data_IF_606116425284
#
_entry.id   IF_606116425284
#
_cell.length_a   1.000
_cell.length_b   1.000
_cell.length_c   1.000
_cell.angle_alpha   90.00
_cell.angle_beta   90.00
_cell.angle_gamma   90.00
#
_symmetry.space_group_name_H-M   'P 1'
#
loop_
_entity.id
_entity.type
_entity.pdbx_description
1 polymer ?
#
# COMPACT_ATOMS: atom_id res chain seq x y z
N UNK A 1 0.74 14.47 27.34
CA UNK A 1 0.37 14.94 26.97
C UNK A 1 0.08 14.24 25.93
N UNK A 2 -0.01 14.39 25.78
CA UNK A 2 -0.31 13.72 25.12
C UNK A 2 -0.59 13.97 24.82
N UNK A 3 -0.27 13.37 23.64
CA UNK A 3 -0.76 12.87 23.18
C UNK A 3 -1.53 12.85 23.11
N UNK A 4 -0.88 12.57 22.86
CA UNK A 4 -1.87 12.57 22.23
C UNK A 4 -2.59 12.13 21.44
N UNK A 5 -1.91 11.65 21.77
CA UNK A 5 -2.44 10.67 21.08
C UNK A 5 -3.52 10.93 20.13
N UNK A 6 -3.07 11.23 19.25
CA UNK A 6 -3.51 11.50 18.32
C UNK A 6 -5.03 11.27 17.86
N UNK A 7 -5.83 10.94 18.47
CA UNK A 7 -7.18 10.33 17.86
C UNK A 7 -7.55 10.79 16.53
N UNK A 8 -6.87 11.77 15.90
CA UNK A 8 -7.34 11.83 14.48
C UNK A 8 -6.70 10.77 13.45
N UNK A 9 -5.69 10.31 14.19
CA UNK A 9 -4.77 9.49 13.51
C UNK A 9 -5.67 8.05 12.71
N UNK A 10 -6.35 7.59 12.19
CA UNK A 10 -7.08 7.01 11.83
C UNK A 10 -6.68 5.64 11.07
N UNK A 11 -5.73 5.91 10.91
CA UNK A 11 -4.89 4.81 10.09
C UNK A 11 -3.28 4.47 10.60
N UNK A 12 -3.58 3.44 10.35
CA UNK A 12 -2.15 2.60 10.89
C UNK A 12 -0.97 3.26 10.29
N UNK A 13 0.44 3.47 10.78
CA UNK A 13 1.43 4.42 10.17
C UNK A 13 1.96 3.24 9.44
N UNK A 14 2.82 3.73 8.34
CA UNK A 14 3.52 2.81 7.05
C UNK A 14 4.75 2.47 7.80
N UNK A 15 4.73 1.38 7.42
CA UNK A 15 6.00 -0.01 7.60
C UNK A 15 6.97 0.92 6.82
N UNK A 16 6.57 0.54 5.30
CA UNK A 16 7.61 0.48 4.59
C UNK A 16 6.66 1.56 3.27
N UNK A 17 7.85 2.00 2.54
CA UNK A 17 6.72 2.99 1.30
C UNK A 17 7.58 2.20 0.22
N UNK A 18 6.93 1.82 -1.33
CA UNK A 18 7.54 1.69 -2.43
C UNK A 18 7.12 2.27 -3.11
N UNK A 19 7.87 3.56 -3.76
CA UNK A 19 8.09 3.90 -4.48
C UNK A 19 8.33 3.02 -6.21
N UNK A 20 6.84 3.14 -7.21
CA UNK A 20 7.05 2.53 -8.38
C UNK A 20 6.11 3.66 -9.32
N UNK A 21 6.96 4.74 -8.91
CA UNK A 21 6.23 5.37 -10.47
C UNK A 21 7.64 5.64 -11.06
N UNK A 22 6.58 5.61 -12.56
CA UNK A 22 7.81 5.49 -13.69
C UNK A 22 7.69 4.34 -14.14
N UNK A 23 7.00 3.47 -13.42
CA UNK A 23 6.70 1.58 -13.99
C UNK A 23 5.54 1.32 -14.02
N UNK A 24 5.39 0.41 -15.12
CA UNK A 24 4.44 -0.05 -15.31
C UNK A 24 3.83 -1.68 -14.65
N UNK A 25 2.16 -1.46 -14.95
CA UNK A 25 2.17 -3.07 -14.77
C UNK A 25 2.64 -4.43 -15.67
N UNK A 26 3.47 -5.11 -14.75
CA UNK A 26 3.12 -5.68 -13.26
C UNK A 26 3.85 -4.75 -12.17
N UNK A 27 4.66 -4.06 -12.95
CA UNK A 27 5.62 -3.85 -12.04
C UNK A 27 5.77 -3.12 -10.52
N UNK A 28 4.61 -2.35 -10.38
CA UNK A 28 4.06 -2.02 -9.35
C UNK A 28 3.58 -2.87 -8.18
N UNK A 29 2.67 -4.10 -8.61
CA UNK A 29 2.50 -5.30 -8.03
C UNK A 29 3.26 -5.94 -7.69
N UNK A 30 3.93 -6.11 -8.69
CA UNK A 30 5.22 -7.25 -8.46
C UNK A 30 6.53 -6.48 -7.29
N UNK A 31 6.43 -5.56 -7.45
CA UNK A 31 6.99 -4.89 -6.16
C UNK A 31 6.51 -4.98 -4.49
N UNK A 32 5.09 -4.48 -4.66
CA UNK A 32 4.17 -4.78 -3.55
C UNK A 32 4.46 -6.48 -2.94
N UNK A 33 4.19 -7.23 -3.78
CA UNK A 33 4.75 -8.78 -3.17
C UNK A 33 5.50 -8.79 -2.73
N UNK A 34 6.53 -8.03 -3.38
CA UNK A 34 8.33 -8.20 -2.86
C UNK A 34 8.02 -7.80 -1.29
N UNK A 35 7.39 -6.47 -1.22
CA UNK A 35 7.48 -6.23 0.08
C UNK A 35 6.68 -6.78 1.26
N UNK A 36 5.91 -7.59 0.45
CA UNK A 36 4.79 -8.14 1.56
C UNK A 36 5.31 -9.64 2.17
N UNK A 37 6.43 -10.20 0.73
CA UNK A 37 7.16 -10.96 1.41
C UNK A 37 7.84 -10.96 2.53
N UNK A 38 8.67 -9.73 1.98
CA UNK A 38 9.95 -9.23 3.28
C UNK A 38 9.41 -8.87 4.36
N UNK A 39 8.29 -8.68 4.44
CA UNK A 39 7.50 -7.88 5.71
C UNK A 39 7.11 -8.68 6.70
N UNK A 40 6.27 -8.34 7.85
CA UNK A 40 5.70 -9.40 8.66
C UNK A 40 4.22 -9.17 9.01
N UNK A 41 3.66 -9.72 9.66
CA UNK A 41 1.88 -9.85 9.36
C UNK A 41 1.89 -8.54 10.04
N UNK A 42 0.95 -7.89 10.00
CA UNK A 42 0.74 -6.36 10.61
C UNK A 42 1.12 -5.30 9.68
N UNK A 43 2.09 -5.61 9.11
CA UNK A 43 3.38 -4.42 8.91
C UNK A 43 1.95 -3.53 7.59
N UNK A 44 2.45 -2.41 7.45
CA UNK A 44 1.56 -1.48 6.13
C UNK A 44 2.78 -1.09 5.28
N UNK A 45 2.12 -1.54 3.85
CA UNK A 45 2.65 -1.08 2.94
C UNK A 45 2.00 0.29 1.85
N UNK A 46 2.77 0.83 1.82
CA UNK A 46 2.02 2.14 1.03
C UNK A 46 2.93 1.94 -0.68
N UNK A 47 2.34 1.52 -1.80
CA UNK A 47 2.25 1.77 -3.17
C UNK A 47 2.53 3.05 -3.45
N UNK A 48 3.71 3.85 -4.29
CA UNK A 48 3.40 5.14 -5.16
C UNK A 48 3.70 4.60 -6.59
N UNK A 49 2.12 4.75 -7.23
CA UNK A 49 2.01 4.27 -8.91
C UNK A 49 1.66 5.20 -9.67
N UNK A 50 2.51 5.62 -10.82
CA UNK A 50 1.18 6.16 -12.03
C UNK A 50 0.83 5.62 -12.91
N UNK A 51 0.69 4.04 -12.51
CA UNK A 51 0.05 3.07 -13.78
C UNK A 51 -1.32 2.81 -13.23
N UNK A 52 -2.29 2.84 -14.17
CA UNK A 52 -3.66 3.38 -14.23
C UNK A 52 -3.94 1.70 -13.55
N UNK A 53 -3.09 0.51 -14.29
CA UNK A 53 -3.72 -0.38 -14.20
C UNK A 53 -3.60 -1.23 -12.93
N UNK A 54 -2.29 -0.20 -12.64
CA UNK A 54 -2.54 -0.32 -10.64
C UNK A 54 -3.27 -0.36 -9.68
N UNK A 55 -3.91 0.41 -10.56
CA UNK A 55 -5.28 0.83 -9.33
C UNK A 55 -6.10 0.06 -9.27
N UNK A 56 -6.45 -0.97 -10.31
CA UNK A 56 -7.42 -2.00 -10.60
C UNK A 56 -6.44 -3.38 -10.22
N UNK A 57 -5.40 -4.12 -10.40
CA UNK A 57 -4.66 -4.43 -10.25
C UNK A 57 -4.26 -5.35 -8.50
N UNK A 58 -3.67 -4.09 -8.43
CA UNK A 58 -3.12 -4.45 -6.37
C UNK A 58 -4.63 -4.53 -5.54
N UNK A 59 -5.82 -3.88 -6.04
CA UNK A 59 -7.01 -4.18 -4.88
C UNK A 59 -7.13 -5.37 -5.16
N UNK A 60 -7.58 -5.71 -6.66
CA UNK A 60 -7.91 -7.32 -6.90
C UNK A 60 -6.46 -8.73 -6.33
N UNK A 61 -5.29 -8.45 -6.23
CA UNK A 61 -4.37 -9.24 -5.87
C UNK A 61 -4.48 -9.22 -4.22
N UNK A 62 -4.43 -7.78 -3.61
CA UNK A 62 -4.35 -8.28 -2.05
C UNK A 62 -6.05 -8.78 -1.94
N UNK A 63 -7.11 -8.75 -2.35
CA UNK A 63 -8.22 -9.62 -2.27
C UNK A 63 -7.74 -11.37 -1.99
N UNK A 64 -7.49 -11.53 -3.24
CA UNK A 64 -7.19 -12.98 -3.50
C UNK A 64 -6.38 -13.54 -2.49
N UNK A 65 -5.23 -12.32 -2.06
CA UNK A 65 -3.99 -12.69 -1.30
C UNK A 65 -4.25 -12.88 0.17
N UNK A 66 -5.56 -12.23 0.80
CA UNK A 66 -6.19 -12.54 1.91
C UNK A 66 -5.55 -11.34 2.70
N UNK A 67 -4.78 -10.03 2.01
CA UNK A 67 -4.48 -9.29 2.81
C UNK A 67 -5.98 -7.83 2.65
N UNK A 68 -5.58 -6.87 3.66
CA UNK A 68 -6.20 -6.18 3.97
C UNK A 68 -5.88 -4.29 3.03
N UNK A 69 -6.84 -3.96 1.93
CA UNK A 69 -6.65 -2.54 1.30
C UNK A 69 -7.12 -1.56 2.43
N UNK A 70 -6.07 -0.73 3.04
CA UNK A 70 -6.26 0.29 3.55
C UNK A 70 -6.86 1.69 3.31
N UNK A 71 -6.38 2.23 1.84
CA UNK A 71 -6.21 2.85 1.32
C UNK A 71 -5.79 3.21 -0.40
N UNK A 72 -6.63 3.93 -1.27
CA UNK A 72 -6.37 4.39 -2.29
C UNK A 72 -6.80 5.35 -2.70
N UNK A 73 -5.85 6.13 -2.79
CA UNK A 73 -6.06 7.41 -3.16
C UNK A 73 -5.01 8.17 -4.05
N UNK A 74 -5.52 9.16 -4.60
CA UNK A 74 -4.97 9.82 -6.01
C UNK A 74 -4.27 10.96 -5.31
N UNK A 75 -2.54 11.00 -5.50
CA UNK A 75 -1.72 11.94 -4.96
C UNK A 75 -1.41 12.94 -6.45
N UNK A 76 -0.32 13.75 -6.11
CA UNK A 76 -0.67 14.99 -6.79
C UNK A 76 0.37 13.93 -7.85
N UNK A 77 0.14 14.00 -8.90
CA UNK A 77 1.42 12.60 -9.82
C UNK A 77 1.17 11.65 -10.05
N UNK A 78 0.16 10.98 -8.61
CA UNK A 78 0.53 9.67 -8.65
C UNK A 78 -0.85 8.83 -7.85
N UNK A 79 -0.79 8.17 -7.51
CA UNK A 79 -1.76 6.99 -6.70
C UNK A 79 -0.88 6.83 -5.73
N UNK A 80 -1.52 6.72 -4.38
CA UNK A 80 -1.00 5.97 -3.61
C UNK A 80 -1.90 4.50 -3.52
N UNK A 81 -1.50 3.81 -2.80
CA UNK A 81 -2.51 2.62 -2.26
C UNK A 81 -1.60 1.74 -1.03
N UNK A 82 -2.25 1.37 -0.28
CA UNK A 82 -1.86 0.99 0.91
C UNK A 82 -2.19 -0.32 1.33
N UNK A 83 -1.47 -1.27 1.62
CA UNK A 83 -2.41 -2.34 1.94
C UNK A 83 -1.58 -2.82 3.55
N UNK A 84 -2.30 -3.27 4.39
CA UNK A 84 -1.51 -4.14 5.21
C UNK A 84 -1.72 -5.34 5.11
N UNK A 85 -0.45 -6.21 5.58
CA UNK A 85 -0.11 -8.01 5.57
C UNK A 85 -0.71 -8.16 6.46
N UNK A 86 -1.98 -9.19 6.05
CA UNK A 86 -3.00 -9.44 7.34
C UNK A 86 -2.05 -11.45 7.26
N UNK A 87 -1.94 -11.82 6.78
CA UNK A 87 -0.93 -13.33 6.41
C UNK A 87 0.17 -13.65 6.02
#
# INVERSE_FOLDING_TARGET
MTLTSDPTTTLPSITRTVDARGSYCPGPLMELIRAIREGAVGDVIAVWSTDKGSKIDIPKWVEKAGHRLLALEAREGYDEIVVEKAR
#
